data_IF_716132144881
#
_entry.id   IF_716132144881
#
_cell.length_a   1.000
_cell.length_b   1.000
_cell.length_c   1.000
_cell.angle_alpha   90.00
_cell.angle_beta   90.00
_cell.angle_gamma   90.00
#
_symmetry.space_group_name_H-M   'P 1'
#
loop_
_entity.id
_entity.type
_entity.pdbx_description
1 polymer ?
#
# COMPACT_ATOMS: atom_id res chain seq x y z
N UNK A 1 -4.42 -21.64 5.45
CA UNK A 1 -3.40 -20.97 6.29
C UNK A 1 -3.85 -19.29 6.36
N UNK A 2 -3.28 -18.81 8.10
CA UNK A 2 -3.55 -17.31 8.16
C UNK A 2 -2.40 -16.67 7.61
N UNK A 3 -2.18 -15.72 6.45
CA UNK A 3 -1.23 -14.88 6.00
C UNK A 3 -0.48 -14.00 7.44
N UNK A 4 0.42 -14.50 7.46
CA UNK A 4 1.37 -13.38 8.58
C UNK A 4 1.48 -12.23 8.13
N UNK A 5 1.78 -11.01 8.54
CA UNK A 5 1.73 -9.61 7.73
C UNK A 5 2.30 -9.02 9.07
N UNK A 6 3.98 -8.31 9.24
CA UNK A 6 4.47 -7.59 10.00
C UNK A 6 4.90 -6.23 9.62
N UNK A 7 4.96 -5.49 9.75
CA UNK A 7 5.97 -3.95 9.92
C UNK A 7 7.22 -4.15 10.52
N UNK A 8 8.06 -4.10 10.12
CA UNK A 8 9.48 -3.97 10.27
C UNK A 8 10.20 -2.58 10.38
N UNK A 9 10.80 -2.21 11.37
CA UNK A 9 12.30 -0.55 11.33
C UNK A 9 11.64 0.49 11.03
N UNK A 10 10.83 0.93 11.73
CA UNK A 10 9.64 2.07 11.89
C UNK A 10 8.87 2.41 10.57
N UNK A 11 8.60 1.15 10.35
CA UNK A 11 7.65 0.96 8.95
C UNK A 11 8.25 1.22 7.43
N UNK A 12 9.21 1.45 7.56
CA UNK A 12 10.26 1.22 6.40
C UNK A 12 9.99 0.21 5.02
N UNK A 13 9.24 -1.24 5.85
CA UNK A 13 9.28 -2.48 4.94
C UNK A 13 7.93 -3.40 5.68
N UNK A 14 7.64 -4.05 4.54
CA UNK A 14 6.39 -5.04 4.99
C UNK A 14 7.43 -6.45 4.79
N UNK A 15 7.15 -7.51 5.76
CA UNK A 15 7.48 -8.85 5.58
C UNK A 15 5.79 -9.44 5.71
N UNK A 16 6.13 -10.06 4.17
CA UNK A 16 4.77 -11.35 3.66
C UNK A 16 5.34 -12.94 4.22
N UNK A 17 4.88 -13.64 5.01
CA UNK A 17 5.13 -14.79 5.24
C UNK A 17 6.68 -14.89 5.70
N UNK A 18 7.54 -13.91 6.72
CA UNK A 18 8.74 -13.72 7.04
C UNK A 18 9.43 -13.79 5.92
N UNK A 19 9.17 -12.95 4.37
CA UNK A 19 10.48 -12.51 3.59
C UNK A 19 9.64 -11.03 3.45
N UNK A 20 10.80 -10.12 3.32
CA UNK A 20 10.84 -8.82 3.22
C UNK A 20 10.38 -8.70 1.83
N UNK A 21 9.32 -7.61 1.22
CA UNK A 21 8.54 -8.04 0.08
C UNK A 21 8.31 -6.45 -0.88
N UNK A 22 7.78 -5.60 0.42
CA UNK A 22 7.65 -4.33 0.05
C UNK A 22 8.51 -3.41 0.65
N UNK A 23 8.82 -1.90 0.01
CA UNK A 23 9.53 -0.94 0.93
C UNK A 23 8.38 -0.26 0.63
N UNK A 24 9.06 1.44 1.73
CA UNK A 24 8.66 2.95 1.16
C UNK A 24 9.79 3.17 0.58
N UNK A 25 9.99 4.66 0.37
CA UNK A 25 10.77 5.56 -0.65
C UNK A 25 10.79 4.95 -2.73
N UNK A 26 9.87 4.33 -2.26
CA UNK A 26 9.49 4.33 -3.88
C UNK A 26 8.03 5.73 -4.63
N UNK A 27 8.06 5.57 -5.52
CA UNK A 27 7.37 6.82 -6.20
C UNK A 27 5.88 5.49 -6.85
N UNK A 28 4.87 5.45 -6.58
CA UNK A 28 3.69 4.94 -6.22
C UNK A 28 2.59 5.45 -7.26
N UNK A 29 1.80 5.13 -8.31
CA UNK A 29 0.83 5.95 -8.79
C UNK A 29 -0.77 5.49 -8.18
N UNK A 30 -1.54 6.43 -7.94
CA UNK A 30 -2.41 6.38 -7.28
C UNK A 30 -3.55 6.81 -8.23
N UNK A 31 -4.46 5.77 -8.11
CA UNK A 31 -5.98 6.92 -8.88
C UNK A 31 -6.42 7.99 -9.07
N UNK A 32 -6.89 8.60 -9.34
CA UNK A 32 -7.66 9.85 -8.85
C UNK A 32 -8.61 9.93 -7.63
N UNK A 33 -8.83 10.78 -6.44
CA UNK A 33 -9.21 10.76 -5.20
C UNK A 33 -8.84 9.59 -4.33
N UNK A 34 -7.76 8.87 -4.86
CA UNK A 34 -7.29 8.40 -3.38
C UNK A 34 -6.38 9.20 -2.35
N UNK A 35 -5.88 9.78 -2.57
CA UNK A 35 -4.81 10.58 -1.79
C UNK A 35 -5.32 12.43 -1.90
N UNK A 36 -5.63 12.87 -3.17
CA UNK A 36 -5.54 13.95 -3.19
C UNK A 36 -6.07 14.63 -4.82
N UNK A 37 -7.00 15.47 -4.73
CA UNK A 37 -7.46 15.75 -6.24
C UNK A 37 -7.10 15.68 -7.75
N UNK A 38 -5.50 15.59 -7.57
CA UNK A 38 -5.01 15.23 -9.02
C UNK A 38 -5.23 13.78 -9.89
N UNK A 39 -5.88 13.81 -11.14
CA UNK A 39 -6.26 13.10 -12.33
C UNK A 39 -5.12 11.77 -11.62
N UNK A 40 -4.00 11.73 -11.56
CA UNK A 40 -2.96 10.88 -11.03
C UNK A 40 -2.03 11.20 -9.76
N UNK A 41 -2.38 10.26 -8.74
CA UNK A 41 -1.25 10.66 -7.78
C UNK A 41 -0.01 10.26 -7.94
N UNK A 42 1.22 11.29 -8.46
CA UNK A 42 2.55 10.40 -8.02
C UNK A 42 2.92 10.31 -6.13
N UNK A 43 2.47 9.10 -6.14
CA UNK A 43 2.39 9.31 -4.27
C UNK A 43 3.95 8.71 -3.84
N UNK A 44 5.05 9.82 -3.30
CA UNK A 44 6.11 8.95 -2.72
C UNK A 44 6.15 8.11 -1.37
N UNK A 45 5.70 7.28 -1.35
CA UNK A 45 5.89 6.12 0.24
C UNK A 45 6.41 6.49 0.82
N UNK A 46 6.08 7.01 2.20
CA UNK A 46 7.60 7.46 3.21
C UNK A 46 7.33 6.75 4.17
N UNK A 47 6.54 5.78 4.51
CA UNK A 47 6.08 4.90 5.82
C UNK A 47 4.93 4.32 6.10
N UNK A 48 4.68 2.94 6.43
CA UNK A 48 3.77 1.99 6.66
C UNK A 48 3.25 2.49 7.75
N UNK A 49 1.77 2.72 8.12
CA UNK A 49 1.22 3.00 9.35
C UNK A 49 0.19 2.27 9.54
N UNK A 50 -0.44 1.30 8.78
CA UNK A 50 -1.57 0.29 9.12
C UNK A 50 -1.15 -1.14 7.97
N UNK A 51 -1.15 -2.13 8.35
CA UNK A 51 -0.96 -3.34 7.55
C UNK A 51 -1.99 -4.42 8.00
N UNK A 52 -2.79 -4.86 7.13
CA UNK A 52 -3.75 -5.80 7.35
C UNK A 52 -3.59 -6.95 5.84
N UNK A 53 -3.72 -7.96 6.19
CA UNK A 53 -4.41 -8.96 5.40
C UNK A 53 -5.60 -9.28 5.09
N UNK A 54 -6.65 -8.90 3.81
CA UNK A 54 -8.17 -9.41 3.43
C UNK A 54 -8.28 -10.54 2.59
N UNK A 55 -8.28 -11.48 2.54
CA UNK A 55 -8.45 -13.15 2.03
C UNK A 55 -6.78 -13.15 1.63
N UNK A 56 -6.58 -13.17 0.49
CA UNK A 56 -5.12 -13.38 -0.34
C UNK A 56 -4.81 -11.68 -0.35
N UNK A 57 -5.13 -10.87 -0.36
CA UNK A 57 -4.92 -9.39 -0.46
C UNK A 57 -3.88 -9.26 0.95
N UNK A 58 -3.13 -8.44 0.47
CA UNK A 58 -1.80 -7.78 1.58
C UNK A 58 -2.22 -6.28 1.26
N UNK A 59 -3.14 -5.25 2.32
CA UNK A 59 -2.96 -3.93 1.80
C UNK A 59 -2.18 -2.86 3.08
N UNK A 60 -2.50 -1.92 2.62
CA UNK A 60 -1.94 -0.79 3.78
C UNK A 60 -2.44 0.35 3.88
N UNK A 61 -1.95 1.16 4.76
CA UNK A 61 -2.49 2.59 5.07
C UNK A 61 -1.08 3.00 5.25
N UNK A 62 -0.62 3.98 4.13
CA UNK A 62 0.45 4.40 3.78
C UNK A 62 0.79 5.87 4.16
N UNK A 63 1.56 6.10 4.85
CA UNK A 63 2.11 8.28 4.84
C UNK A 63 2.74 7.97 3.87
N UNK A 64 2.84 9.47 3.24
CA UNK A 64 3.60 10.08 1.96
C UNK A 64 3.20 11.42 1.72
N UNK A 65 3.68 11.61 0.49
CA UNK A 65 3.48 12.59 -0.32
C UNK A 65 3.03 13.02 -2.03
N UNK A 66 2.30 13.38 -2.43
CA UNK A 66 2.61 13.53 -3.40
C UNK A 66 3.59 14.79 -4.36
N UNK A 67 3.55 13.57 -5.13
CA UNK A 67 5.33 14.89 -5.61
C UNK A 67 5.26 16.28 -6.38
N UNK A 68 3.76 15.80 -7.08
CA UNK A 68 2.82 16.82 -8.03
C UNK A 68 2.31 18.16 -7.72
N UNK A 69 1.37 17.83 -6.56
CA UNK A 69 1.01 18.74 -5.85
C UNK A 69 1.28 19.30 -4.13
N UNK A 70 1.89 18.28 -3.53
CA UNK A 70 2.45 19.02 -2.17
C UNK A 70 1.95 18.31 -1.45
N UNK A 71 0.59 17.49 -1.43
CA UNK A 71 -0.60 17.13 -0.69
C UNK A 71 0.18 15.93 0.55
N UNK A 72 -0.06 16.25 1.16
CA UNK A 72 0.55 15.00 2.15
C UNK A 72 -0.34 14.54 3.07
N UNK A 73 0.06 13.16 3.49
CA UNK A 73 -0.84 12.35 4.47
C UNK A 73 -0.86 11.03 4.39
N UNK A 74 -1.75 10.28 4.94
CA UNK A 74 -2.19 8.71 5.08
C UNK A 74 -3.37 8.55 4.35
N UNK A 75 -2.73 7.36 3.38
CA UNK A 75 -3.80 7.01 2.53
C UNK A 75 -5.08 6.20 2.76
N UNK A 76 -5.63 5.49 2.49
CA UNK A 76 -7.10 4.74 2.27
C UNK A 76 -5.63 3.34 2.18
N UNK A 77 -7.38 2.32 2.65
CA UNK A 77 -6.21 0.90 2.31
C UNK A 77 -5.95 0.87 0.91
N UNK A 78 -4.37 0.33 0.44
CA UNK A 78 -4.09 0.18 -0.73
C UNK A 78 -3.23 -1.00 -0.93
N UNK A 79 -4.42 -2.23 -1.61
CA UNK A 79 -3.34 -3.13 -1.58
C UNK A 79 -1.73 -2.92 -2.73
N UNK A 80 -1.29 -3.95 -1.84
CA UNK A 80 0.13 -3.83 -1.95
C UNK A 80 0.76 -4.93 -3.02
N UNK A 81 -0.29 -6.32 -2.94
CA UNK A 81 0.33 -7.48 -3.83
C UNK A 81 -0.94 -8.73 -2.92
N UNK A 82 -0.89 -9.61 -3.62
CA UNK A 82 -1.54 -11.15 -3.14
C UNK A 82 -0.87 -11.79 -2.95
N UNK A 83 -1.07 -12.90 -1.71
CA UNK A 83 -0.57 -13.92 -1.98
C UNK A 83 -1.48 -14.84 -2.23
N UNK A 84 -0.56 -16.32 -3.56
CA UNK A 84 -1.40 -17.32 -3.89
C UNK A 84 -1.57 -18.46 -2.88
N UNK A 85 -2.86 -18.87 -2.54
CA UNK A 85 -3.25 -19.69 -1.56
C UNK A 85 -2.47 -21.22 -1.48
N UNK A 86 -2.11 -21.49 -2.67
CA UNK A 86 -1.71 -22.97 -3.21
C UNK A 86 -0.25 -22.60 -2.92
N UNK A 87 0.57 -21.55 -3.14
CA UNK A 87 2.11 -21.54 -2.88
C UNK A 87 2.25 -20.75 -1.75
N UNK A 88 1.58 -20.12 -1.03
CA UNK A 88 2.10 -18.90 -0.27
C UNK A 88 3.33 -17.71 -0.48
N UNK A 89 3.17 -17.92 -2.16
CA UNK A 89 4.00 -17.16 -2.57
C UNK A 89 3.80 -15.50 -2.78
N UNK A 90 3.93 -14.84 -2.71
CA UNK A 90 3.51 -13.19 -2.73
C UNK A 90 3.99 -12.27 -4.00
N UNK A 91 2.93 -11.83 -4.34
CA UNK A 91 3.28 -11.59 -5.67
C UNK A 91 2.59 -9.98 -5.51
N UNK A 92 3.37 -8.89 -5.50
CA UNK A 92 3.32 -7.44 -5.76
C UNK A 92 2.73 -7.45 -6.53
N UNK A 93 1.94 -5.83 -6.21
CA UNK A 93 1.73 -5.02 -7.59
C UNK A 93 2.79 -4.51 -8.45
N UNK A 94 3.00 -4.65 -9.43
CA UNK A 94 3.73 -4.33 -10.63
C UNK A 94 4.62 -2.83 -10.72
N UNK A 95 5.19 -2.43 -10.91
CA UNK A 95 6.15 -1.43 -10.44
C UNK A 95 5.43 -0.62 -11.44
N UNK A 96 4.80 0.43 -11.32
CA UNK A 96 4.27 1.46 -12.34
C UNK A 96 2.57 1.07 -12.48
N UNK A 97 2.31 0.12 -12.11
CA UNK A 97 0.40 -0.06 -12.15
C UNK A 97 -0.06 0.59 -10.94
N UNK A 98 -1.07 1.42 -11.44
CA UNK A 98 -1.94 1.83 -11.04
C UNK A 98 -2.88 1.63 -9.58
N UNK A 99 -2.42 2.11 -8.16
CA UNK A 99 -3.15 1.04 -6.99
C UNK A 99 -4.18 1.77 -6.87
N UNK A 100 -5.00 1.23 -6.30
CA UNK A 100 -6.67 1.77 -5.76
C UNK A 100 -6.67 1.27 -4.26
N UNK A 101 -7.70 1.86 -3.51
CA UNK A 101 -8.23 1.40 -2.47
C UNK A 101 -9.43 0.20 -2.75
N UNK A 102 -9.77 -0.85 -2.38
CA UNK A 102 -10.49 -1.98 -2.60
C UNK A 102 -11.97 -1.61 -1.20
N UNK A 103 -11.32 -0.71 -0.55
CA UNK A 103 -12.45 -0.71 1.09
C UNK A 103 -12.88 0.52 0.33
N UNK A 104 -13.89 0.83 0.95
CA UNK A 104 -14.46 2.16 0.28
C UNK A 104 -13.93 2.75 1.70
N UNK A 105 -13.48 4.57 1.12
CA UNK A 105 -12.93 5.01 2.27
C UNK A 105 -14.05 5.39 3.14
N UNK A 106 -13.37 5.08 4.53
CA UNK A 106 -13.90 5.72 5.37
C UNK A 106 -14.11 7.18 5.12
N UNK A 107 -15.97 7.51 5.39
CA UNK A 107 -15.98 8.71 5.33
C UNK A 107 -15.35 9.79 6.20
N UNK A 108 -14.66 10.79 5.49
CA UNK A 108 -14.07 11.66 6.09
C UNK A 108 -15.22 12.96 6.67
N UNK A 109 -15.35 12.19 7.59
CA UNK A 109 -16.24 13.71 8.77
C UNK A 109 -15.48 14.55 9.49
#
# INVERSE_FOLDING_TARGET
>A
MPTAVHQLDDGAWISVNDTREVTVSDLWRLATDEFCSCRLTDFLSEGFVEVAADGPRVEARVAGQCIRCGASGVTGWLTLGRVDPDTDTFYPVAPGAIRRSNRASPGSD
#
